data_IF_443735684748
#
_entry.id   IF_443735684748
#
_cell.length_a   1.000
_cell.length_b   1.000
_cell.length_c   1.000
_cell.angle_alpha   90.00
_cell.angle_beta   90.00
_cell.angle_gamma   90.00
#
_symmetry.space_group_name_H-M   'P 1'
#
loop_
_entity.id
_entity.type
_entity.pdbx_description
1 polymer ?
#
# COMPACT_ATOMS: atom_id res chain seq x y z
N UNK A 1 25.00 -19.82 -11.68
CA UNK A 1 25.41 -18.21 -10.78
C UNK A 1 24.62 -16.82 -10.96
N UNK A 2 23.55 -16.54 -10.80
CA UNK A 2 23.11 -15.25 -11.14
C UNK A 2 22.90 -14.36 -10.16
N UNK A 3 23.89 -13.67 -10.22
CA UNK A 3 24.53 -12.07 -9.29
C UNK A 3 23.02 -11.45 -8.96
N UNK A 4 22.13 -11.40 -7.93
CA UNK A 4 21.14 -11.02 -7.70
C UNK A 4 22.08 -9.13 -6.96
N UNK A 5 21.84 -8.34 -7.78
CA UNK A 5 22.17 -6.93 -7.52
C UNK A 5 21.56 -6.53 -6.80
N UNK A 6 21.65 -6.59 -5.42
CA UNK A 6 20.22 -5.84 -4.70
C UNK A 6 20.79 -4.62 -4.38
N UNK A 7 19.55 -3.85 -5.81
CA UNK A 7 19.00 -2.50 -5.39
C UNK A 7 18.78 -2.12 -3.86
N UNK A 8 19.76 -1.89 -2.92
CA UNK A 8 19.00 -1.17 -1.92
C UNK A 8 18.30 -0.09 -2.27
N UNK A 9 17.26 0.38 -2.39
CA UNK A 9 15.95 1.38 -2.42
C UNK A 9 16.63 3.01 -1.57
N UNK A 10 16.76 3.91 -2.22
CA UNK A 10 17.13 5.18 -1.70
C UNK A 10 16.41 5.67 -0.73
N UNK A 11 16.93 6.40 0.60
CA UNK A 11 15.73 6.51 1.29
C UNK A 11 14.66 7.36 1.14
N UNK A 12 14.74 8.55 -0.26
CA UNK A 12 12.96 8.91 -0.89
C UNK A 12 12.55 7.74 -1.58
N UNK A 13 13.54 6.48 -2.55
CA UNK A 13 12.70 5.73 -3.07
C UNK A 13 12.07 4.79 -2.03
N UNK A 14 12.27 4.53 -0.79
CA UNK A 14 11.90 3.74 0.34
C UNK A 14 10.66 4.30 1.11
N UNK A 15 10.77 6.09 1.29
CA UNK A 15 9.31 7.28 1.63
C UNK A 15 8.45 7.13 0.75
N UNK A 16 8.78 7.27 -0.41
CA UNK A 16 7.31 7.01 -1.75
C UNK A 16 7.11 5.85 -2.10
N UNK A 17 7.59 4.61 -1.69
CA UNK A 17 7.00 3.12 -1.60
C UNK A 17 6.27 2.87 -0.12
N UNK A 18 6.41 3.74 0.92
CA UNK A 18 5.96 3.35 2.11
C UNK A 18 4.27 4.19 2.06
N UNK A 19 4.07 5.23 1.68
CA UNK A 19 3.38 6.77 1.30
C UNK A 19 2.33 5.22 0.25
N UNK A 20 2.61 5.06 -0.81
CA UNK A 20 1.79 4.52 -2.06
C UNK A 20 1.28 3.56 -1.55
N UNK A 21 1.87 2.21 -0.54
CA UNK A 21 1.76 1.29 -0.02
C UNK A 21 0.36 1.69 1.27
N UNK A 22 0.40 2.38 1.61
CA UNK A 22 -0.66 3.30 2.61
C UNK A 22 -2.06 3.28 2.26
N UNK A 23 -1.35 4.23 0.95
CA UNK A 23 -2.33 4.83 0.42
C UNK A 23 -3.42 3.62 -0.60
N UNK A 24 -2.31 2.52 -0.96
CA UNK A 24 -3.27 1.26 -1.36
C UNK A 24 -4.06 0.79 -0.70
N UNK A 25 -3.88 0.46 1.08
CA UNK A 25 -4.51 -0.24 1.63
C UNK A 25 -5.65 0.70 2.35
N UNK A 26 -5.60 1.66 1.78
CA UNK A 26 -6.73 2.94 2.63
C UNK A 26 -8.52 2.51 2.28
N UNK A 27 -9.09 1.68 1.75
CA UNK A 27 -10.24 1.23 1.34
C UNK A 27 -10.64 -0.15 1.96
N UNK A 28 -9.90 -0.56 2.75
CA UNK A 28 -9.51 -2.09 3.31
C UNK A 28 -10.96 -1.82 4.59
N UNK A 29 -11.42 -0.51 5.15
CA UNK A 29 -12.31 -0.36 6.40
C UNK A 29 -12.90 0.87 6.25
N UNK A 30 -14.12 1.16 6.73
CA UNK A 30 -14.97 2.26 6.75
C UNK A 30 -14.17 3.59 7.20
N UNK A 31 -13.51 3.02 8.29
CA UNK A 31 -12.27 4.22 8.65
C UNK A 31 -11.45 4.80 7.91
N UNK A 32 -10.41 4.00 7.64
CA UNK A 32 -9.67 4.50 6.59
C UNK A 32 -10.08 5.46 5.55
N UNK A 33 -11.21 4.39 4.85
CA UNK A 33 -11.90 4.99 3.68
C UNK A 33 -12.34 6.43 4.02
N UNK A 34 -13.29 6.67 5.05
CA UNK A 34 -13.46 8.03 5.48
C UNK A 34 -13.21 9.04 5.53
N UNK A 35 -11.36 8.75 6.02
CA UNK A 35 -10.39 9.56 6.21
C UNK A 35 -9.50 9.96 5.06
N UNK A 36 -9.65 9.18 3.62
CA UNK A 36 -9.00 9.49 2.73
C UNK A 36 -10.15 10.65 2.07
N UNK A 37 -11.50 10.15 2.20
CA UNK A 37 -12.86 11.07 1.30
C UNK A 37 -12.74 12.29 1.99
N UNK A 38 -12.26 12.76 3.55
CA UNK A 38 -12.26 14.00 3.86
C UNK A 38 -11.18 14.93 3.23
N UNK A 39 -10.20 14.07 2.75
CA UNK A 39 -9.10 14.79 2.01
C UNK A 39 -9.48 15.16 0.10
N UNK A 40 -10.20 15.14 -0.36
CA UNK A 40 -10.77 14.69 -1.39
C UNK A 40 -10.81 16.04 -1.92
N UNK A 41 -11.32 16.81 -1.04
CA UNK A 41 -11.32 18.04 -2.04
C UNK A 41 -9.97 18.72 -2.15
N UNK A 42 -9.53 18.58 -0.61
CA UNK A 42 -7.90 19.37 -0.78
C UNK A 42 -6.89 18.59 -1.71
N UNK A 43 -7.46 17.43 -2.10
CA UNK A 43 -6.16 16.41 -3.16
C UNK A 43 -6.72 17.04 -4.38
N UNK A 44 -7.61 17.39 -4.69
CA UNK A 44 -8.48 18.30 -6.40
C UNK A 44 -8.03 19.81 -6.27
N UNK A 45 -7.89 20.38 -4.98
CA UNK A 45 -7.87 21.57 -4.98
C UNK A 45 -6.43 22.73 -5.84
N UNK A 46 -6.18 21.86 -6.83
CA UNK A 46 -5.11 21.83 -7.92
C UNK A 46 -5.56 21.59 -9.22
N UNK A 47 -5.04 22.47 -10.19
CA UNK A 47 -5.19 21.89 -11.29
C UNK A 47 -3.80 20.57 -11.45
N UNK A 48 -4.91 19.80 -12.41
CA UNK A 48 -4.02 18.48 -12.48
C UNK A 48 -4.39 17.89 -14.15
N UNK A 49 -3.94 16.99 -14.64
CA UNK A 49 -4.34 16.52 -16.01
C UNK A 49 -3.80 15.06 -15.70
N UNK A 50 -5.05 14.02 -16.14
CA UNK A 50 -4.76 12.62 -16.42
C UNK A 50 -3.68 12.20 -16.97
N UNK A 51 -3.04 11.95 -17.22
CA UNK A 51 -1.86 11.39 -18.14
C UNK A 51 -2.08 9.90 -18.69
N UNK A 52 -2.93 9.04 -17.50
CA UNK A 52 -3.67 7.92 -17.80
C UNK A 52 -4.99 8.32 -16.76
N UNK A 53 -6.10 8.08 -17.24
CA UNK A 53 -7.64 8.00 -16.73
C UNK A 53 -7.47 6.61 -15.90
N UNK A 54 -8.52 6.73 -14.69
CA UNK A 54 -8.19 5.46 -13.84
C UNK A 54 -9.09 3.88 -14.53
N UNK A 55 -7.97 2.83 -14.91
CA UNK A 55 -7.80 2.43 -16.01
C UNK A 55 -7.64 0.85 -15.22
N UNK A 56 -9.20 -0.34 -14.94
CA UNK A 56 -9.50 -1.40 -14.05
C UNK A 56 -8.76 -1.90 -15.52
N UNK A 57 -7.45 -3.23 -14.93
CA UNK A 57 -6.61 -4.24 -15.18
C UNK A 57 -6.64 -5.45 -14.63
N UNK A 58 -5.69 -6.27 -15.31
CA UNK A 58 -5.83 -7.75 -14.38
C UNK A 58 -4.22 -7.94 -14.27
N UNK A 59 -4.18 -8.13 -13.12
CA UNK A 59 -1.85 -8.58 -12.92
C UNK A 59 -1.90 -10.33 -12.22
N UNK A 60 -1.38 -11.01 -13.13
CA UNK A 60 -0.98 -12.29 -12.68
C UNK A 60 -0.25 -12.69 -11.18
N UNK A 61 -1.31 -12.85 -10.85
CA UNK A 61 -0.45 -13.04 -8.92
C UNK A 61 0.22 -14.69 -8.98
N UNK A 62 1.45 -14.33 -8.75
CA UNK A 62 2.51 -15.70 -8.50
C UNK A 62 2.32 -15.87 -7.29
N UNK A 63 2.48 -17.85 -7.14
CA UNK A 63 3.23 -18.10 -5.98
C UNK A 63 4.63 -18.43 -6.27
N UNK A 64 4.54 -19.28 -4.64
CA UNK A 64 5.95 -20.16 -4.87
C UNK A 64 5.40 -21.56 -4.17
N UNK A 65 5.86 -22.31 -5.02
CA UNK A 65 6.08 -24.04 -4.47
C UNK A 65 6.52 -24.41 -2.73
N UNK A 66 5.95 -24.87 -2.29
CA UNK A 66 5.86 -24.67 -0.62
C UNK A 66 6.56 -23.22 -0.16
N UNK A 67 5.77 -22.25 -0.42
CA UNK A 67 6.32 -20.71 0.21
C UNK A 67 7.37 -20.45 -0.33
N UNK A 68 8.63 -21.57 -0.64
CA UNK A 68 9.76 -20.69 -0.87
C UNK A 68 10.77 -21.25 -2.57
N UNK A 69 10.27 -22.34 -2.78
CA UNK A 69 10.70 -22.69 -4.06
C UNK A 69 10.14 -22.26 -5.38
N UNK A 70 9.97 -22.74 -6.53
CA UNK A 70 9.69 -22.42 -7.88
C UNK A 70 8.83 -21.14 -7.67
N UNK A 71 8.54 -20.42 -8.82
CA UNK A 71 7.50 -19.42 -8.90
C UNK A 71 6.69 -19.83 -10.49
N UNK A 72 5.63 -19.93 -9.64
CA UNK A 72 4.37 -20.01 -10.47
C UNK A 72 2.98 -19.25 -10.55
N UNK A 73 2.24 -19.48 -11.72
CA UNK A 73 0.88 -18.76 -12.03
C UNK A 73 -0.37 -18.76 -10.93
N UNK A 74 -0.17 -18.36 -9.90
CA UNK A 74 -1.60 -18.53 -9.19
C UNK A 74 -3.11 -18.27 -9.23
N UNK A 75 -3.19 -17.15 -10.31
CA UNK A 75 -4.36 -17.19 -11.23
C UNK A 75 -4.18 -15.03 -10.86
N UNK A 76 -5.12 -14.35 -11.60
CA UNK A 76 -5.39 -13.34 -11.67
C UNK A 76 -6.08 -12.17 -10.93
N UNK A 77 -5.82 -11.12 -10.52
CA UNK A 77 -5.89 -10.36 -10.18
C UNK A 77 -6.39 -8.62 -10.44
N UNK A 78 -7.54 -8.08 -10.38
CA UNK A 78 -8.45 -6.87 -10.96
C UNK A 78 -7.49 -6.31 -9.84
N UNK A 79 -6.86 -4.77 -11.02
CA UNK A 79 -5.95 -3.48 -10.58
C UNK A 79 -6.50 -2.60 -10.97
N UNK A 80 -6.96 -1.43 -10.58
CA UNK A 80 -7.14 -0.71 -11.22
C UNK A 80 -5.67 0.98 -10.88
N UNK A 81 -5.19 1.18 -12.18
CA UNK A 81 -4.16 2.29 -12.23
C UNK A 81 -4.73 3.22 -12.56
N UNK A 82 -3.52 4.62 -12.01
CA UNK A 82 -4.44 5.88 -12.57
C UNK A 82 -2.64 7.04 -12.46
N UNK A 83 -2.66 7.88 -13.33
CA UNK A 83 -1.73 8.51 -13.45
C UNK A 83 -1.80 10.17 -13.55
N UNK A 84 -1.56 10.90 -12.83
CA UNK A 84 -1.98 12.46 -12.90
C UNK A 84 -0.64 13.23 -13.00
N UNK A 85 -0.66 14.14 -13.46
CA UNK A 85 0.41 15.60 -13.32
C UNK A 85 -0.35 16.52 -12.79
N UNK A 86 0.42 17.18 -11.66
CA UNK A 86 -0.13 18.14 -11.52
C UNK A 86 0.47 20.16 -12.23
N UNK A 87 0.15 20.84 -12.05
CA UNK A 87 0.12 22.10 -12.73
C UNK A 87 1.74 22.59 -12.51
N UNK A 88 2.59 22.14 -11.72
CA UNK A 88 3.55 22.28 -11.60
C UNK A 88 4.66 21.13 -12.18
N UNK A 89 3.81 20.19 -12.75
CA UNK A 89 5.09 18.92 -13.38
C UNK A 89 5.09 17.70 -12.62
N UNK A 90 4.62 18.18 -11.19
CA UNK A 90 4.90 16.41 -10.51
C UNK A 90 3.78 15.48 -10.94
N UNK A 91 4.47 14.33 -11.30
CA UNK A 91 3.79 13.31 -11.63
C UNK A 91 2.93 12.41 -10.40
N UNK A 92 2.06 11.78 -10.06
CA UNK A 92 1.75 10.92 -9.40
C UNK A 92 0.98 9.69 -9.58
N UNK A 93 1.12 8.51 -8.93
CA UNK A 93 0.96 7.14 -9.65
C UNK A 93 0.04 6.53 -8.05
N UNK A 94 -0.83 5.57 -8.95
CA UNK A 94 -1.38 4.70 -8.26
C UNK A 94 -1.15 3.26 -8.85
N UNK A 95 -1.35 2.22 -8.20
CA UNK A 95 -1.85 1.08 -8.77
C UNK A 95 -2.06 0.08 -7.16
N UNK A 96 -3.78 -0.28 -7.81
CA UNK A 96 -4.72 -0.54 -6.53
C UNK A 96 -5.01 -1.87 -7.13
N UNK A 97 -5.18 -2.57 -5.95
CA UNK A 97 -6.03 -3.89 -5.86
C UNK A 97 -7.41 -3.43 -5.94
N UNK A 98 -8.21 -4.29 -6.71
CA UNK A 98 -9.21 -4.19 -7.08
C UNK A 98 -10.38 -3.18 -8.04
N UNK A 99 -10.90 -2.51 -8.00
CA UNK A 99 -11.85 -2.25 -9.45
C UNK A 99 -12.19 -0.09 -8.78
N UNK A 100 -11.93 0.23 -7.83
CA UNK A 100 -12.13 1.87 -7.44
C UNK A 100 -11.73 2.69 -8.08
N UNK A 101 -11.68 3.20 -9.06
CA UNK A 101 -11.61 4.86 -10.21
C UNK A 101 -11.03 5.82 -9.39
N UNK A 102 -12.73 5.78 -8.39
CA UNK A 102 -12.21 7.11 -7.54
C UNK A 102 -10.54 7.04 -6.33
N UNK A 103 -10.74 5.98 -5.74
CA UNK A 103 -9.48 5.11 -5.16
C UNK A 103 -8.62 5.75 -6.18
N UNK A 104 -8.21 5.05 -7.09
CA UNK A 104 -7.02 5.01 -8.07
C UNK A 104 -6.75 6.56 -8.24
N UNK A 105 -7.29 7.24 -8.62
CA UNK A 105 -7.55 8.67 -8.95
C UNK A 105 -7.08 9.62 -7.32
N UNK A 106 -7.52 9.29 -6.22
CA UNK A 106 -7.20 10.00 -5.53
C UNK A 106 -5.81 9.69 -4.82
N UNK A 107 -5.68 8.59 -4.69
CA UNK A 107 -4.04 7.89 -4.97
C UNK A 107 -2.87 8.22 -5.48
N UNK A 108 -3.35 8.71 -6.43
CA UNK A 108 -2.39 8.92 -7.48
C UNK A 108 -2.50 10.78 -7.14
N UNK A 109 -3.22 11.88 -6.96
CA UNK A 109 -3.37 12.76 -6.58
C UNK A 109 -2.47 12.96 -5.21
N UNK A 110 -2.94 12.07 -3.90
CA UNK A 110 -1.89 12.21 -2.69
C UNK A 110 -0.24 11.57 -3.23
N UNK A 111 0.05 10.62 -3.99
CA UNK A 111 1.46 10.49 -4.30
C UNK A 111 2.15 11.90 -5.17
N UNK A 112 1.18 12.26 -6.22
CA UNK A 112 1.75 13.64 -6.60
C UNK A 112 1.91 14.92 -5.63
N UNK A 113 1.19 14.91 -4.60
CA UNK A 113 1.06 16.18 -3.59
C UNK A 113 2.79 16.01 -2.34
N UNK A 114 2.39 14.57 -2.08
CA UNK A 114 3.78 14.03 -1.20
C UNK A 114 4.88 14.39 -1.63
N UNK A 115 5.35 14.70 -3.27
CA UNK A 115 6.61 14.89 -4.15
C UNK A 115 6.62 16.03 -3.52
N UNK A 116 6.01 17.46 -3.05
CA UNK A 116 5.88 18.66 -3.35
C UNK A 116 6.76 19.26 -1.98
N UNK A 117 6.26 20.42 -2.13
CA UNK A 117 6.65 21.50 -0.40
C UNK A 117 5.62 21.48 0.67
N UNK A 118 4.67 20.83 0.44
CA UNK A 118 3.57 20.29 1.20
C UNK A 118 3.32 19.06 1.99
N UNK A 119 4.75 18.08 1.69
CA UNK A 119 4.51 16.48 2.00
C UNK A 119 4.76 16.69 3.58
N UNK A 120 5.29 17.22 4.53
CA UNK A 120 5.25 17.07 5.87
C UNK A 120 3.71 16.80 6.18
N UNK A 121 2.88 18.09 5.75
CA UNK A 121 1.54 18.31 6.02
C UNK A 121 0.81 16.63 5.29
N UNK A 122 1.05 16.31 4.74
CA UNK A 122 0.41 15.47 3.50
C UNK A 122 0.65 13.99 4.65
N UNK A 123 1.94 13.84 4.93
CA UNK A 123 2.49 12.94 5.86
C UNK A 123 1.32 12.86 7.16
N UNK A 124 1.41 14.28 7.92
CA UNK A 124 0.78 14.13 9.10
C UNK A 124 -1.15 14.05 9.10
N UNK A 125 -1.12 14.38 8.02
CA UNK A 125 -2.98 15.07 7.89
C UNK A 125 -3.67 13.22 6.97
N UNK A 126 -3.20 12.79 6.30
CA UNK A 126 -3.03 11.50 5.71
C UNK A 126 -2.40 10.30 5.48
N UNK A 127 -1.39 10.07 5.35
CA UNK A 127 0.07 8.63 5.68
C UNK A 127 -0.27 8.20 6.96
N UNK A 128 0.30 9.16 7.76
CA UNK A 128 0.15 8.51 9.28
C UNK A 128 -0.96 8.45 10.04
N UNK A 129 -2.09 9.14 10.38
CA UNK A 129 -3.32 8.22 10.60
C UNK A 129 -3.88 6.81 9.69
N UNK A 130 -3.87 6.66 8.71
CA UNK A 130 -4.15 5.99 7.68
C UNK A 130 -2.97 4.61 8.11
N UNK A 131 -1.76 5.06 8.56
CA UNK A 131 -0.76 4.01 8.38
C UNK A 131 -1.29 3.32 9.90
N UNK A 132 -1.19 4.37 11.06
CA UNK A 132 -2.06 3.94 12.33
C UNK A 132 -2.64 2.80 12.20
N UNK A 133 -3.71 3.40 11.98
CA UNK A 133 -4.92 2.55 11.61
C UNK A 133 -5.14 0.95 10.89
N UNK A 134 -4.05 1.12 10.63
CA UNK A 134 -3.35 -0.37 9.73
C UNK A 134 -3.07 -0.77 10.30
N UNK A 135 -1.81 -0.37 10.97
CA UNK A 135 -1.12 -1.01 12.29
C UNK A 135 -2.04 -1.56 13.52
N UNK A 136 -2.73 -1.14 13.65
CA UNK A 136 -3.96 -1.36 14.84
C UNK A 136 -4.81 -2.67 14.29
N UNK A 137 -5.26 -2.60 13.45
CA UNK A 137 -6.10 -3.32 12.37
C UNK A 137 -4.90 -4.51 12.52
N UNK A 138 -3.57 -4.55 11.98
CA UNK A 138 -3.12 -5.48 11.81
C UNK A 138 -2.59 -6.39 13.04
N UNK A 139 -2.25 -5.37 14.42
CA UNK A 139 -2.16 -5.80 15.78
C UNK A 139 -3.26 -6.81 16.15
N UNK A 140 -4.75 -6.20 15.32
CA UNK A 140 -5.96 -6.92 16.14
C UNK A 140 -6.12 -8.37 15.91
N UNK A 141 -5.83 -8.63 14.31
CA UNK A 141 -5.80 -9.73 13.74
C UNK A 141 -5.12 -10.89 14.20
N UNK A 142 -3.55 -10.40 14.54
CA UNK A 142 -2.41 -11.28 14.91
C UNK A 142 -2.81 -11.41 16.66
N UNK A 143 -3.57 -10.48 17.48
CA UNK A 143 -3.66 -10.79 18.95
C UNK A 143 -4.94 -12.24 18.55
N UNK A 144 -6.29 -11.72 17.85
CA UNK A 144 -7.02 -12.57 17.54
C UNK A 144 -6.34 -14.08 16.95
N UNK A 145 -5.62 -14.05 16.12
CA UNK A 145 -4.85 -15.24 15.24
C UNK A 145 -3.79 -16.44 16.80
N UNK A 146 -3.16 -15.37 17.41
CA UNK A 146 -2.32 -15.69 18.83
C UNK A 146 -3.37 -16.43 19.88
N UNK A 147 -4.83 -16.12 20.12
CA UNK A 147 -5.19 -16.53 20.98
C UNK A 147 -6.20 -18.39 20.49
N UNK A 148 -5.75 -18.74 18.95
CA UNK A 148 -6.11 -20.13 18.60
C UNK A 148 -4.58 -20.80 18.78
N UNK A 149 -3.46 -19.85 18.85
CA UNK A 149 -2.00 -20.87 19.00
C UNK A 149 -1.67 -22.32 20.07
N UNK A 150 -1.74 -23.46 19.29
CA UNK A 150 -1.35 -24.45 20.37
C UNK A 150 0.13 -24.66 20.99
N UNK A 151 0.61 -24.17 21.84
CA UNK A 151 1.72 -24.41 22.77
C UNK A 151 1.95 -25.67 23.14
N UNK A 152 3.21 -26.65 22.23
CA UNK A 152 3.56 -27.74 22.65
C UNK A 152 4.98 -27.59 23.72
N UNK A 153 4.54 -27.97 24.99
CA UNK A 153 5.82 -28.14 25.59
C UNK A 153 5.96 -29.66 26.11
N UNK A 154 7.96 -29.68 25.64
CA UNK A 154 8.00 -31.60 26.40
C UNK A 154 8.91 -30.96 27.12
N UNK A 155 8.75 -31.35 28.51
CA UNK A 155 9.33 -31.36 30.28
C UNK A 155 10.55 -32.26 30.08
N UNK A 156 11.59 -32.12 29.80
CA UNK A 156 12.48 -32.73 30.05
C UNK A 156 13.16 -33.17 31.52
N UNK A 157 13.09 -33.59 32.06
CA UNK A 157 13.28 -34.32 33.93
C UNK A 157 14.95 -34.34 33.26
N UNK A 158 15.86 -33.72 34.45
CA UNK A 158 17.10 -33.81 34.50
C UNK A 158 16.96 -34.79 35.61
N UNK A 159 17.58 -35.93 34.89
CA UNK A 159 17.85 -36.91 36.29
C UNK A 159 19.28 -37.19 36.30
N UNK A 160 19.90 -36.62 37.78
CA UNK A 160 21.40 -36.99 37.74
C UNK A 160 21.01 -38.05 39.10
#
# INVERSE_FOLDING_TARGET
MTSRCSMQATPETAARQHWMGVLARALVDEPSREQLQRHEAALRDTDYQMIRAPEIGMTLVRGRMGGTGSAFNLGEMSVTRCVVRLADGRTGYSYLAGRDKRHAELAALADAHLQGAQQAWWLSELIEPLARAQAERRARKDAEAAATKVEFFTLVRGED
#
